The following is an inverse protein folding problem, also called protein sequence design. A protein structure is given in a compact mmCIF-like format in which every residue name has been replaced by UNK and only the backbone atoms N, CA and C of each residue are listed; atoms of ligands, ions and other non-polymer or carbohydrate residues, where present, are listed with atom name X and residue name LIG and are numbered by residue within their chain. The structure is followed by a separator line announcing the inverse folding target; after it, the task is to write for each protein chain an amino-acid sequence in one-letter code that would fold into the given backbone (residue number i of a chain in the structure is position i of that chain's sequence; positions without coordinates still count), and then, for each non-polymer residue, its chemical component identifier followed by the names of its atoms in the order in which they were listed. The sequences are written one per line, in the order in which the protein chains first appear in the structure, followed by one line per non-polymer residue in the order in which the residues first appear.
data_IF_469346690449
#
_entry.id   IF_469346690449
#
_cell.length_a   1.000
_cell.length_b   1.000
_cell.length_c   1.000
_cell.angle_alpha   90.00
_cell.angle_beta   90.00
_cell.angle_gamma   90.00
#
_symmetry.space_group_name_H-M   'P 1'
#
loop_
_entity.id
_entity.type
_entity.pdbx_description
1 polymer ?
#
# COMPACT_ATOMS: atom_id res chain seq x y z
N UNK A 1 6.96 81.46 -79.83
CA UNK A 1 7.79 82.44 -81.81
C UNK A 1 7.31 81.58 -82.32
N UNK A 2 6.54 81.87 -83.56
CA UNK A 2 6.80 81.44 -84.84
C UNK A 2 5.56 80.32 -84.79
N UNK A 3 4.47 80.34 -84.74
CA UNK A 3 3.91 80.89 -85.76
C UNK A 3 3.63 79.89 -87.67
N UNK A 4 2.70 79.29 -88.44
CA UNK A 4 1.48 78.77 -88.09
C UNK A 4 0.64 78.32 -89.29
N UNK A 5 -0.77 77.92 -89.05
CA UNK A 5 -1.75 77.92 -90.85
C UNK A 5 -1.24 76.74 -91.57
N UNK A 6 -2.36 76.29 -92.09
CA UNK A 6 -3.41 77.11 -92.38
C UNK A 6 -4.50 75.66 -93.11
N UNK A 7 -5.98 75.48 -94.17
CA UNK A 7 -7.19 75.78 -93.92
C UNK A 7 -7.90 74.95 -95.39
N UNK A 8 -8.84 74.48 -94.89
CA UNK A 8 -10.42 74.07 -95.57
C UNK A 8 -10.25 73.72 -96.99
N UNK A 9 -11.00 72.43 -97.35
CA UNK A 9 -12.67 73.58 -97.80
C UNK A 9 -13.51 71.79 -98.68
N UNK A 10 -14.45 72.16 -98.44
CA UNK A 10 -15.71 71.74 -98.85
C UNK A 10 -15.87 70.50 -100.07
N UNK A 11 -17.32 70.48 -100.29
CA UNK A 11 -18.55 69.91 -101.09
C UNK A 11 -18.17 68.28 -100.73
N UNK A 12 -19.43 67.37 -101.16
CA UNK A 12 -21.00 67.26 -101.24
C UNK A 12 -21.60 66.14 -101.90
N UNK A 13 -23.13 65.80 -101.59
CA UNK A 13 -24.02 65.48 -102.34
C UNK A 13 -23.08 63.96 -103.03
N UNK A 14 -23.72 62.69 -103.01
CA UNK A 14 -25.42 61.67 -103.43
C UNK A 14 -24.85 60.21 -102.51
N UNK A 15 -26.14 60.01 -103.00
CA UNK A 15 -27.16 59.12 -102.35
C UNK A 15 -26.36 57.25 -103.36
N UNK A 16 -25.99 56.08 -102.81
CA UNK A 16 -25.65 55.19 -103.74
C UNK A 16 -26.05 54.02 -102.18
N UNK A 17 -26.57 52.99 -102.90
CA UNK A 17 -27.23 51.85 -102.42
C UNK A 17 -26.54 50.49 -102.17
N UNK A 18 -26.61 49.83 -101.28
CA UNK A 18 -26.11 49.05 -100.08
C UNK A 18 -24.63 47.82 -100.43
N UNK A 19 -24.30 47.34 -99.80
CA UNK A 19 -24.44 45.77 -99.76
C UNK A 19 -24.46 45.19 -98.62
N UNK A 20 -25.06 43.86 -98.42
CA UNK A 20 -25.49 43.06 -98.02
C UNK A 20 -24.51 42.97 -96.95
N UNK A 21 -24.00 42.68 -95.63
CA UNK A 21 -23.15 42.26 -94.96
C UNK A 21 -23.94 40.65 -94.14
N UNK A 22 -22.72 39.50 -94.62
CA UNK A 22 -22.76 38.24 -94.06
C UNK A 22 -22.50 38.14 -92.81
N UNK A 23 -23.47 37.79 -91.69
CA UNK A 23 -23.10 37.44 -90.48
C UNK A 23 -22.01 36.55 -90.38
N UNK A 24 -21.17 37.45 -89.20
CA UNK A 24 -20.04 36.90 -88.96
C UNK A 24 -19.88 35.31 -88.11
N UNK A 25 -20.18 34.37 -88.50
CA UNK A 25 -20.92 33.26 -87.45
C UNK A 25 -19.24 33.37 -86.38
N UNK A 26 -19.86 33.78 -84.94
CA UNK A 26 -18.76 34.11 -83.83
C UNK A 26 -18.43 32.24 -83.38
N UNK A 27 -16.97 32.12 -83.26
CA UNK A 27 -17.04 30.32 -83.10
C UNK A 27 -17.35 30.56 -81.72
N UNK A 28 -18.12 29.25 -81.40
CA UNK A 28 -18.57 29.09 -79.55
C UNK A 28 -17.33 28.48 -79.34
N UNK A 29 -16.34 27.66 -79.99
CA UNK A 29 -15.17 26.82 -79.99
C UNK A 29 -14.54 27.60 -78.41
N UNK A 30 -13.72 28.78 -78.31
CA UNK A 30 -13.25 29.14 -77.10
C UNK A 30 -13.88 29.16 -76.09
N UNK A 31 -15.24 29.65 -76.19
CA UNK A 31 -15.89 29.44 -74.87
C UNK A 31 -16.18 28.30 -74.50
N UNK A 32 -16.51 27.08 -75.00
CA UNK A 32 -16.69 25.72 -74.79
C UNK A 32 -15.41 25.05 -74.01
N UNK A 33 -14.32 25.47 -74.75
CA UNK A 33 -12.96 25.07 -73.91
C UNK A 33 -12.35 25.77 -72.68
N UNK A 34 -12.82 26.84 -72.79
CA UNK A 34 -12.88 27.68 -71.36
C UNK A 34 -13.87 26.96 -70.26
N UNK A 35 -15.08 26.62 -70.79
CA UNK A 35 -16.10 26.23 -69.50
C UNK A 35 -15.49 24.45 -69.27
N UNK A 36 -14.59 24.05 -70.07
CA UNK A 36 -14.52 22.75 -70.31
C UNK A 36 -13.03 22.99 -68.94
N UNK A 37 -12.58 23.66 -69.42
CA UNK A 37 -11.11 23.96 -68.52
C UNK A 37 -11.14 24.11 -67.31
N UNK A 38 -12.64 25.27 -67.10
CA UNK A 38 -12.78 25.62 -65.66
C UNK A 38 -13.88 24.76 -64.87
N UNK A 39 -14.45 23.55 -65.87
CA UNK A 39 -15.32 22.51 -64.91
C UNK A 39 -14.71 21.72 -65.22
N UNK A 40 -13.10 21.28 -65.40
CA UNK A 40 -11.78 20.09 -65.21
C UNK A 40 -11.46 20.48 -63.86
N UNK A 41 -11.18 22.18 -63.84
CA UNK A 41 -10.11 22.51 -62.92
C UNK A 41 -11.17 22.52 -61.20
N UNK A 42 -12.69 22.65 -61.27
CA UNK A 42 -13.37 22.67 -60.34
C UNK A 42 -13.76 21.24 -59.74
N UNK A 43 -13.54 20.21 -60.81
CA UNK A 43 -13.76 18.92 -60.82
C UNK A 43 -12.48 18.34 -59.63
N UNK A 44 -11.40 19.06 -60.48
CA UNK A 44 -10.00 18.42 -59.87
C UNK A 44 -9.65 19.17 -58.70
N UNK A 45 -10.17 20.28 -58.03
CA UNK A 45 -10.49 20.92 -56.59
C UNK A 45 -11.34 20.70 -56.28
N UNK A 46 -12.76 20.23 -56.45
CA UNK A 46 -13.39 19.43 -55.60
C UNK A 46 -13.09 18.11 -55.18
N UNK A 47 -12.71 17.14 -56.04
CA UNK A 47 -12.13 15.97 -55.94
C UNK A 47 -10.58 15.90 -54.81
N UNK A 48 -10.07 17.21 -55.11
CA UNK A 48 -8.58 17.24 -54.11
C UNK A 48 -9.51 17.21 -52.60
N UNK A 49 -10.22 18.43 -52.55
CA UNK A 49 -10.82 18.86 -50.99
C UNK A 49 -11.71 17.83 -50.92
N UNK A 50 -12.38 16.98 -51.12
CA UNK A 50 -13.44 15.82 -50.35
C UNK A 50 -12.32 14.32 -50.27
N UNK A 51 -11.08 14.47 -51.08
CA UNK A 51 -10.21 13.30 -50.70
C UNK A 51 -9.09 13.69 -49.47
N UNK A 52 -8.82 15.50 -49.34
CA UNK A 52 -8.16 15.90 -48.10
C UNK A 52 -9.02 15.44 -47.15
N UNK A 53 -10.28 15.85 -47.07
CA UNK A 53 -11.90 16.19 -45.98
C UNK A 53 -12.01 14.72 -45.68
N UNK A 54 -11.77 13.69 -46.07
CA UNK A 54 -12.00 12.08 -46.12
C UNK A 54 -10.53 11.75 -45.30
N UNK A 55 -9.56 12.53 -45.52
CA UNK A 55 -8.15 11.85 -45.00
C UNK A 55 -7.61 13.26 -43.89
N UNK A 56 -8.71 14.04 -43.60
CA UNK A 56 -7.95 14.97 -42.31
C UNK A 56 -8.09 13.70 -40.76
N UNK A 57 -7.22 14.48 -40.24
CA UNK A 57 -7.36 13.94 -38.94
C UNK A 57 -8.43 14.66 -38.25
N UNK A 58 -9.55 14.03 -37.34
CA UNK A 58 -10.44 14.57 -36.56
C UNK A 58 -9.88 15.56 -35.03
N UNK A 59 -10.50 16.16 -35.37
CA UNK A 59 -9.60 18.02 -33.63
C UNK A 59 -10.22 16.41 -32.82
N UNK A 60 -9.11 16.40 -31.85
CA UNK A 60 -8.90 15.61 -30.53
C UNK A 60 -10.59 16.09 -29.55
N UNK A 61 -11.32 15.56 -29.30
CA UNK A 61 -12.26 15.87 -28.23
C UNK A 61 -11.67 16.95 -26.90
N UNK A 62 -12.65 17.77 -26.68
CA UNK A 62 -11.99 18.82 -25.20
C UNK A 62 -12.63 17.88 -24.17
N UNK A 63 -11.59 17.27 -23.60
CA UNK A 63 -11.36 16.97 -22.07
C UNK A 63 -11.41 18.13 -20.65
N UNK A 64 -12.75 17.93 -20.01
CA UNK A 64 -13.16 18.39 -18.52
C UNK A 64 -12.56 17.66 -17.61
N UNK A 65 -11.59 18.15 -16.63
CA UNK A 65 -11.01 17.21 -15.87
C UNK A 65 -12.06 17.60 -14.56
N UNK A 66 -12.56 16.65 -13.35
CA UNK A 66 -13.36 17.01 -12.56
C UNK A 66 -12.71 15.93 -11.51
N UNK A 67 -11.67 16.74 -10.73
CA UNK A 67 -11.07 16.06 -9.26
C UNK A 67 -11.77 15.90 -8.35
N UNK A 68 -12.17 14.91 -7.40
CA UNK A 68 -13.10 15.12 -6.10
C UNK A 68 -12.60 15.48 -5.06
N UNK A 69 -13.06 16.19 -4.24
CA UNK A 69 -12.38 16.96 -2.87
C UNK A 69 -11.68 16.39 -1.80
N UNK A 70 -10.27 16.85 -1.84
CA UNK A 70 -9.44 16.66 -0.89
C UNK A 70 -10.42 16.22 0.93
N UNK A 71 -10.42 15.01 1.37
CA UNK A 71 -10.53 14.64 2.32
C UNK A 71 -9.76 14.61 3.69
N UNK A 72 -10.09 14.60 5.38
CA UNK A 72 -8.84 14.30 5.93
C UNK A 72 -9.35 13.33 7.37
N UNK A 73 -9.21 12.33 8.03
CA UNK A 73 -9.49 11.79 9.04
C UNK A 73 -8.57 12.34 10.14
N UNK A 74 -8.65 12.48 11.59
CA UNK A 74 -7.63 13.22 12.44
C UNK A 74 -7.55 11.35 12.91
N UNK A 75 -6.44 11.46 13.76
CA UNK A 75 -5.92 10.52 14.57
C UNK A 75 -6.66 10.23 15.70
N UNK A 76 -7.02 9.09 15.92
CA UNK A 76 -7.52 8.67 17.13
C UNK A 76 -6.64 8.79 18.49
N UNK A 77 -7.36 9.23 19.70
CA UNK A 77 -7.17 9.57 20.77
C UNK A 77 -7.05 8.18 21.50
N UNK A 78 -5.54 7.67 21.79
CA UNK A 78 -5.38 6.34 22.28
C UNK A 78 -5.11 6.25 24.25
N UNK A 79 -5.99 5.05 24.59
CA UNK A 79 -6.07 5.29 25.98
C UNK A 79 -4.62 4.72 26.63
N UNK A 80 -3.47 5.47 26.42
CA UNK A 80 -1.89 4.72 26.67
C UNK A 80 -2.13 4.86 28.12
N UNK A 81 -1.15 4.06 29.20
CA UNK A 81 -1.14 4.02 30.20
C UNK A 81 -0.38 5.49 30.52
N UNK A 82 -0.58 5.57 32.08
CA UNK A 82 0.66 6.69 32.39
C UNK A 82 1.63 6.54 33.03
N UNK A 83 2.34 5.56 32.49
CA UNK A 83 3.55 4.73 33.27
C UNK A 83 4.45 4.46 31.92
N UNK A 84 5.67 4.22 32.06
CA UNK A 84 6.08 3.17 30.96
C UNK A 84 6.56 3.89 29.46
N UNK A 85 6.57 3.12 28.74
CA UNK A 85 6.53 2.84 27.16
C UNK A 85 5.56 2.27 26.68
N UNK A 86 4.83 2.22 25.13
CA UNK A 86 4.42 1.18 24.45
C UNK A 86 4.72 1.51 22.93
N UNK A 87 3.67 0.54 22.43
CA UNK A 87 4.11 0.91 20.74
C UNK A 87 2.95 -0.19 19.75
N UNK A 88 2.04 -0.49 19.39
CA UNK A 88 1.31 -1.02 18.15
C UNK A 88 1.49 -1.03 16.77
N UNK A 89 1.31 -1.87 16.21
CA UNK A 89 1.79 -1.94 15.08
C UNK A 89 -0.04 -2.68 14.76
N UNK A 90 0.26 -3.17 13.09
CA UNK A 90 -0.68 -4.10 12.29
C UNK A 90 0.12 -4.80 11.39
N UNK A 91 -0.06 -6.18 11.71
CA UNK A 91 0.83 -7.14 10.54
C UNK A 91 0.36 -6.43 9.42
N UNK A 92 0.90 -6.54 8.19
CA UNK A 92 1.03 -5.97 6.75
C UNK A 92 0.56 -4.11 6.78
N UNK A 93 0.65 -3.71 7.20
CA UNK A 93 0.45 -2.20 7.39
C UNK A 93 1.45 -1.75 8.27
N UNK A 94 2.03 -0.05 7.02
CA UNK A 94 3.01 0.24 7.59
C UNK A 94 2.45 1.45 8.20
N UNK A 95 2.46 1.65 9.51
CA UNK A 95 2.10 2.92 10.38
C UNK A 95 3.01 4.34 10.05
N UNK A 96 3.14 5.02 10.60
CA UNK A 96 3.79 6.56 10.44
C UNK A 96 4.87 6.65 11.76
N UNK A 97 4.92 5.75 12.36
CA UNK A 97 5.73 5.58 13.23
C UNK A 97 6.84 4.71 13.05
N UNK A 98 8.12 4.97 14.05
CA UNK A 98 9.59 4.11 14.16
C UNK A 98 9.41 3.04 13.88
N UNK A 99 10.17 1.86 12.81
CA UNK A 99 9.75 0.89 12.77
C UNK A 99 8.91 0.21 12.32
N UNK A 100 7.92 1.10 11.30
CA UNK A 100 6.18 0.97 10.85
C UNK A 100 5.39 0.80 12.15
N UNK A 101 5.50 1.16 13.07
CA UNK A 101 4.79 1.09 13.90
C UNK A 101 3.29 1.88 13.66
N UNK A 102 2.16 1.64 13.99
CA UNK A 102 1.02 2.86 14.23
C UNK A 102 1.39 3.50 15.06
N UNK A 103 1.03 3.47 16.24
CA UNK A 103 1.41 4.50 17.27
C UNK A 103 2.25 3.87 18.78
N UNK A 104 3.18 5.10 19.21
CA UNK A 104 3.91 4.60 20.41
C UNK A 104 3.75 5.93 21.36
N UNK A 105 4.01 5.72 22.45
CA UNK A 105 3.87 6.70 23.43
C UNK A 105 5.25 6.48 24.84
N UNK A 106 5.86 6.92 25.18
CA UNK A 106 6.68 7.32 26.58
C UNK A 106 8.27 7.66 25.69
N UNK A 107 9.24 6.95 26.35
CA UNK A 107 10.65 6.14 25.41
C UNK A 107 10.57 5.79 24.34
N UNK A 108 11.41 6.23 23.68
CA UNK A 108 12.16 5.26 21.97
C UNK A 108 13.69 5.08 22.80
N UNK A 109 14.21 5.43 23.67
CA UNK A 109 15.50 4.72 24.58
C UNK A 109 15.09 3.12 24.71
N UNK A 110 16.28 2.11 24.70
CA UNK A 110 16.30 0.75 24.86
C UNK A 110 15.72 1.05 26.54
N UNK A 111 14.86 -0.18 27.03
CA UNK A 111 14.84 -0.19 28.30
C UNK A 111 14.99 -1.92 28.39
N UNK A 112 14.79 -2.07 29.45
CA UNK A 112 14.92 -3.78 29.97
C UNK A 112 13.85 -4.59 29.89
N UNK A 113 14.08 -5.71 28.59
CA UNK A 113 13.53 -6.57 28.62
C UNK A 113 12.34 -7.23 28.89
N UNK A 114 13.17 -7.19 30.51
CA UNK A 114 12.44 -8.43 31.15
C UNK A 114 12.70 -10.33 30.38
N UNK A 115 11.67 -10.66 30.80
CA UNK A 115 11.13 -12.13 30.26
C UNK A 115 11.12 -12.21 28.63
N UNK A 116 10.32 -10.88 28.00
CA UNK A 116 10.16 -10.38 26.31
C UNK A 116 11.76 -11.02 26.03
N UNK A 117 12.67 -11.41 26.30
CA UNK A 117 14.04 -11.75 26.06
C UNK A 117 13.62 -13.00 25.15
N UNK A 118 13.21 -13.70 25.68
CA UNK A 118 12.93 -14.94 25.47
C UNK A 118 12.33 -15.63 24.17
N UNK A 119 11.51 -14.42 23.50
CA UNK A 119 11.29 -14.11 21.94
C UNK A 119 12.33 -14.24 21.17
N UNK A 120 13.47 -13.82 21.17
CA UNK A 120 15.09 -13.78 20.52
C UNK A 120 15.51 -14.95 20.84
N UNK A 121 15.00 -15.52 22.22
CA UNK A 121 16.40 -16.96 21.82
C UNK A 121 15.27 -18.02 21.26
N UNK A 122 13.83 -17.75 21.14
CA UNK A 122 13.18 -18.79 20.72
C UNK A 122 13.23 -18.55 19.08
N UNK A 123 13.37 -17.61 18.52
CA UNK A 123 13.25 -17.59 16.90
C UNK A 123 14.98 -17.86 16.07
N UNK A 124 15.69 -17.26 17.13
CA UNK A 124 17.04 -17.47 16.77
C UNK A 124 17.39 -19.28 17.26
N UNK A 125 16.93 -19.74 18.09
CA UNK A 125 16.87 -21.11 18.32
C UNK A 125 16.28 -21.83 16.82
N UNK A 126 15.08 -21.23 16.57
CA UNK A 126 14.33 -21.66 15.68
C UNK A 126 15.03 -21.51 14.29
N UNK A 127 15.46 -20.42 13.97
CA UNK A 127 16.62 -20.16 12.90
C UNK A 127 17.07 -21.02 12.32
N UNK A 128 18.70 -21.65 13.54
CA UNK A 128 19.60 -22.89 13.56
C UNK A 128 18.59 -24.61 13.40
N UNK A 129 17.64 -24.52 14.25
CA UNK A 129 17.11 -25.73 13.98
C UNK A 129 15.63 -25.43 13.97
N UNK A 130 14.77 -25.47 12.78
CA UNK A 130 13.68 -25.33 11.97
C UNK A 130 13.24 -26.76 12.54
N UNK A 131 12.15 -26.52 12.90
CA UNK A 131 10.81 -27.55 13.04
C UNK A 131 10.08 -27.94 11.68
N UNK A 132 10.11 -28.88 10.81
CA UNK A 132 9.17 -29.19 9.61
C UNK A 132 7.98 -29.13 9.86
N UNK A 133 7.10 -28.60 9.08
CA UNK A 133 5.69 -28.69 9.39
C UNK A 133 4.95 -29.84 9.34
N UNK A 134 4.43 -29.76 10.67
CA UNK A 134 3.63 -31.33 11.46
C UNK A 134 4.45 -31.99 11.96
N UNK A 135 5.58 -32.37 12.12
CA UNK A 135 6.65 -32.42 13.23
C UNK A 135 6.82 -31.47 14.50
N UNK A 136 7.45 -32.34 15.50
CA UNK A 136 7.71 -32.14 17.23
C UNK A 136 8.95 -31.09 17.13
N UNK A 137 10.19 -31.66 16.06
CA UNK A 137 11.29 -31.20 15.79
C UNK A 137 12.08 -32.11 16.70
N UNK A 138 13.57 -31.79 16.79
CA UNK A 138 14.38 -32.92 17.83
C UNK A 138 14.04 -33.32 18.52
N UNK A 139 14.22 -34.26 19.22
CA UNK A 139 14.38 -34.86 21.16
C UNK A 139 15.42 -34.26 21.36
N UNK A 140 15.55 -33.91 22.32
CA UNK A 140 16.46 -32.84 23.48
C UNK A 140 16.84 -33.58 24.31
N UNK A 141 17.96 -34.38 24.85
CA UNK A 141 18.41 -35.07 26.12
C UNK A 141 18.79 -33.92 27.43
N UNK A 142 18.35 -33.60 28.13
CA UNK A 142 18.43 -32.82 29.20
C UNK A 142 19.24 -33.93 30.43
N UNK A 143 20.78 -32.77 30.87
CA UNK A 143 21.38 -33.36 31.56
C UNK A 143 21.34 -33.45 32.92
N UNK A 144 22.84 -33.21 33.75
CA UNK A 144 23.01 -32.98 34.74
C UNK A 144 23.54 -31.23 35.07
N UNK A 145 23.74 -30.83 33.80
CA UNK A 145 24.17 -29.42 32.99
C UNK A 145 22.98 -28.73 33.75
N UNK A 146 21.75 -29.16 32.86
CA UNK A 146 20.45 -28.41 32.59
C UNK A 146 20.11 -28.28 33.93
N UNK A 147 20.15 -29.24 34.96
CA UNK A 147 19.79 -29.16 36.47
C UNK A 147 20.63 -28.41 37.01
N UNK A 148 21.74 -28.16 37.05
CA UNK A 148 22.51 -27.16 37.23
C UNK A 148 22.18 -25.83 36.82
N UNK A 149 21.40 -25.21 35.61
CA UNK A 149 20.81 -24.31 35.16
C UNK A 149 19.60 -23.79 35.55
N UNK A 150 18.91 -25.08 36.22
CA UNK A 150 17.97 -24.77 36.91
C UNK A 150 17.66 -24.18 38.81
N UNK A 151 18.88 -24.84 39.36
CA UNK A 151 19.66 -24.68 40.32
C UNK A 151 19.93 -22.90 40.35
N UNK A 152 21.29 -22.42 39.35
CA UNK A 152 21.44 -21.06 38.89
C UNK A 152 20.27 -20.06 38.41
N UNK A 153 19.50 -20.52 37.86
CA UNK A 153 18.04 -19.55 38.13
C UNK A 153 17.54 -19.62 39.06
N UNK A 154 16.96 -20.31 40.07
CA UNK A 154 16.42 -20.36 41.42
C UNK A 154 17.27 -19.31 42.41
N UNK A 155 18.37 -19.35 42.14
CA UNK A 155 19.35 -18.69 43.36
C UNK A 155 19.39 -17.34 42.71
N UNK A 156 19.13 -16.81 41.34
CA UNK A 156 18.75 -15.34 40.73
C UNK A 156 17.36 -15.14 41.22
N UNK A 157 16.84 -15.92 41.65
CA UNK A 157 14.73 -15.94 41.91
C UNK A 157 14.34 -15.41 40.17
N UNK A 158 14.92 -16.03 39.54
CA UNK A 158 14.30 -16.51 38.34
C UNK A 158 13.06 -17.15 37.96
N UNK A 159 12.29 -17.05 37.36
CA UNK A 159 10.82 -18.28 36.63
C UNK A 159 11.64 -19.15 36.06
N UNK A 160 11.68 -20.82 36.51
CA UNK A 160 11.89 -21.48 36.19
C UNK A 160 11.06 -23.12 35.84
N UNK A 161 11.22 -24.22 35.52
CA UNK A 161 10.59 -25.45 35.00
C UNK A 161 11.53 -26.53 35.24
N UNK A 162 10.70 -27.66 36.00
CA UNK A 162 11.30 -28.69 36.02
C UNK A 162 11.99 -29.55 35.14
N UNK A 163 13.15 -29.76 35.65
CA UNK A 163 14.00 -30.69 34.54
C UNK A 163 14.78 -31.57 35.26
N UNK A 164 15.29 -32.48 34.59
CA UNK A 164 15.97 -33.76 35.24
C UNK A 164 16.69 -34.45 34.60
N UNK A 165 17.70 -35.12 35.01
CA UNK A 165 18.87 -35.82 33.84
C UNK A 165 18.03 -36.52 33.26
N UNK A 166 18.50 -37.08 32.08
CA UNK A 166 18.05 -38.08 31.23
C UNK A 166 16.32 -37.83 30.59
N UNK A 167 15.69 -36.67 31.04
CA UNK A 167 14.87 -36.57 30.53
C UNK A 167 14.78 -36.02 29.08
N UNK A 168 13.87 -36.41 28.35
CA UNK A 168 13.83 -36.39 26.69
C UNK A 168 12.82 -35.62 26.64
N UNK A 169 12.59 -34.42 25.53
CA UNK A 169 11.35 -33.45 25.23
C UNK A 169 11.71 -33.37 23.89
N UNK A 170 10.55 -33.22 22.99
CA UNK A 170 10.37 -32.79 21.69
C UNK A 170 11.11 -31.21 21.95
N UNK A 171 11.37 -30.64 20.35
CA UNK A 171 12.01 -29.23 20.58
C UNK A 171 10.93 -28.21 20.74
N UNK A 172 9.75 -28.74 20.25
CA UNK A 172 8.28 -28.20 20.23
C UNK A 172 7.95 -28.39 22.09
N UNK A 173 8.41 -29.56 22.49
CA UNK A 173 7.76 -29.50 23.78
C UNK A 173 8.61 -28.80 24.94
N UNK A 174 9.99 -28.42 24.08
CA UNK A 174 11.27 -27.27 25.03
C UNK A 174 10.47 -25.99 24.90
N UNK A 175 10.63 -25.73 23.65
CA UNK A 175 9.90 -24.47 23.28
C UNK A 175 8.62 -24.38 24.36
N UNK A 176 7.31 -24.75 24.34
CA UNK A 176 6.48 -24.95 25.13
C UNK A 176 6.66 -24.03 26.54
N UNK A 177 7.95 -25.18 27.18
CA UNK A 177 8.63 -24.77 28.48
C UNK A 177 9.35 -23.70 28.80
N UNK A 178 9.79 -23.26 27.48
CA UNK A 178 10.24 -21.70 27.85
C UNK A 178 9.19 -20.68 27.90
N UNK A 179 8.20 -21.24 27.02
CA UNK A 179 7.19 -19.91 26.31
C UNK A 179 6.32 -19.48 27.21
N UNK A 180 5.38 -20.73 28.16
CA UNK A 180 4.44 -20.38 29.09
C UNK A 180 4.74 -19.67 30.24
N UNK A 181 5.56 -20.93 30.84
CA UNK A 181 5.79 -20.72 32.51
C UNK A 181 7.05 -19.66 32.51
N UNK A 182 7.91 -19.09 31.32
CA UNK A 182 8.96 -18.13 31.50
C UNK A 182 10.02 -18.72 31.78
N UNK A 183 10.45 -20.22 31.72
CA UNK A 183 11.50 -20.94 32.12
C UNK A 183 12.84 -20.12 31.89
N UNK A 184 13.77 -19.47 32.89
CA UNK A 184 14.94 -19.21 32.52
C UNK A 184 16.17 -20.56 32.22
N UNK A 185 15.71 -21.40 32.69
CA UNK A 185 16.77 -23.03 32.59
C UNK A 185 16.30 -23.36 31.54
N UNK A 186 15.40 -23.34 30.28
CA UNK A 186 15.08 -23.96 29.78
C UNK A 186 15.39 -22.73 28.10
N UNK A 187 15.32 -21.50 28.46
CA UNK A 187 16.15 -20.64 27.61
C UNK A 187 17.35 -21.18 27.40
N UNK A 188 18.48 -21.05 28.52
CA UNK A 188 20.00 -21.20 29.06
C UNK A 188 19.89 -22.82 28.32
N UNK A 189 19.22 -23.75 28.53
CA UNK A 189 18.97 -25.02 27.67
C UNK A 189 19.16 -25.10 26.08
N UNK A 190 17.90 -24.94 25.88
CA UNK A 190 17.64 -24.27 24.34
C UNK A 190 18.84 -23.42 23.43
N UNK A 191 19.49 -22.59 24.29
CA UNK A 191 20.63 -21.89 23.58
C UNK A 191 21.97 -23.01 23.45
N UNK A 192 22.05 -23.24 24.65
CA UNK A 192 23.38 -24.44 24.37
C UNK A 192 23.12 -25.61 23.63
N UNK A 193 22.22 -26.38 23.84
CA UNK A 193 22.04 -27.75 22.99
C UNK A 193 21.58 -27.08 21.12
N UNK A 194 21.05 -25.76 21.24
CA UNK A 194 21.60 -25.09 19.41
C UNK A 194 22.61 -25.08 18.68
N UNK A 195 23.20 -24.29 19.78
CA UNK A 195 24.68 -23.41 19.26
C UNK A 195 25.96 -23.88 20.34
N UNK A 196 25.89 -24.80 21.24
CA UNK A 196 27.12 -25.64 21.96
C UNK A 196 27.23 -24.81 23.29
N UNK A 197 27.16 -23.68 23.42
CA UNK A 197 27.61 -22.67 24.29
C UNK A 197 26.97 -21.59 24.35
N UNK A 198 26.75 -20.55 25.17
CA UNK A 198 26.04 -19.42 25.66
C UNK A 198 26.58 -18.11 24.87
N UNK A 199 27.97 -18.34 24.54
CA UNK A 199 28.62 -17.12 24.10
C UNK A 199 28.59 -17.25 22.56
N UNK A 200 28.28 -18.69 22.47
CA UNK A 200 28.30 -19.31 20.78
C UNK A 200 26.80 -18.60 20.33
N UNK A 201 25.52 -18.91 21.48
CA UNK A 201 24.53 -18.63 20.98
C UNK A 201 24.18 -16.95 21.29
N UNK A 202 24.91 -16.26 22.16
CA UNK A 202 24.97 -14.42 22.12
C UNK A 202 25.32 -14.32 20.44
N UNK A 203 26.21 -14.46 20.03
CA UNK A 203 26.84 -13.98 18.37
C UNK A 203 26.07 -14.32 17.74
N UNK A 204 25.50 -15.39 17.56
CA UNK A 204 24.31 -16.11 16.70
C UNK A 204 23.17 -14.77 17.15
N UNK A 205 22.47 -14.54 18.28
CA UNK A 205 21.42 -13.82 18.43
C UNK A 205 21.76 -12.28 18.10
N UNK A 206 23.14 -11.82 18.16
CA UNK A 206 23.21 -10.72 17.98
C UNK A 206 23.40 -10.52 15.84
N UNK A 207 24.01 -11.61 15.27
CA UNK A 207 23.97 -11.88 14.21
C UNK A 207 22.50 -12.23 13.04
N UNK A 208 21.48 -12.75 14.09
CA UNK A 208 19.89 -12.89 13.75
C UNK A 208 19.45 -11.50 13.86
N UNK A 209 19.59 -10.43 15.00
CA UNK A 209 19.01 -9.01 15.24
C UNK A 209 19.52 -8.12 14.08
N UNK A 210 20.72 -8.33 13.85
CA UNK A 210 21.22 -7.44 12.72
C UNK A 210 20.44 -7.73 11.09
N UNK A 211 20.10 -9.15 10.81
CA UNK A 211 19.93 -9.61 9.78
C UNK A 211 18.44 -9.08 9.93
N UNK A 212 17.91 -8.99 10.81
CA UNK A 212 16.25 -8.16 10.99
C UNK A 212 16.06 -6.88 11.14
N UNK A 213 17.10 -6.38 11.24
CA UNK A 213 17.46 -4.56 11.39
C UNK A 213 17.11 -4.51 12.48
N UNK A 214 16.72 -5.15 13.74
CA UNK A 214 16.71 -4.96 15.16
C UNK A 214 17.89 -4.55 16.20
N UNK A 215 18.92 -2.94 15.43
CA UNK A 215 19.87 -2.88 15.89
C UNK A 215 20.09 -2.23 17.05
N UNK A 216 19.14 -1.82 17.79
CA UNK A 216 19.30 -1.05 19.11
C UNK A 216 18.67 -2.51 19.94
N UNK A 217 18.47 -3.45 20.00
CA UNK A 217 17.96 -5.06 20.48
C UNK A 217 19.28 -5.18 21.19
N UNK A 218 20.01 -5.46 22.51
CA UNK A 218 21.46 -5.92 22.84
C UNK A 218 20.72 -7.39 23.57
N UNK A 219 20.76 -8.17 23.34
CA UNK A 219 20.69 -9.53 24.39
C UNK A 219 21.98 -10.01 25.05
N UNK A 220 21.92 -9.83 26.36
CA UNK A 220 23.83 -10.40 27.08
C UNK A 220 23.47 -11.43 28.09
N UNK A 221 22.00 -12.16 27.87
CA UNK A 221 21.73 -13.62 28.88
C UNK A 221 20.99 -14.47 27.28
N UNK A 222 20.27 -15.53 28.07
CA UNK A 222 19.59 -16.55 27.30
C UNK A 222 17.92 -15.95 27.63
N UNK A 223 17.45 -15.26 29.07
CA UNK A 223 16.45 -14.99 29.61
C UNK A 223 15.72 -13.72 29.68
N UNK A 224 16.86 -13.04 29.72
CA UNK A 224 16.46 -10.92 29.71
C UNK A 224 16.39 -10.99 31.24
N UNK A 225 17.23 -11.70 32.11
CA UNK A 225 17.18 -11.57 33.33
C UNK A 225 18.31 -10.63 34.03
N UNK A 226 19.15 -10.64 32.63
CA UNK A 226 20.16 -9.14 32.98
C UNK A 226 19.03 -7.91 33.12
N UNK A 227 19.47 -7.04 33.42
CA UNK A 227 19.42 -5.68 32.91
C UNK A 227 19.88 -5.27 31.98
N UNK A 228 21.04 -5.41 31.19
CA UNK A 228 21.60 -5.45 30.26
C UNK A 228 20.85 -6.07 29.42
N UNK A 229 20.07 -6.30 28.94
CA UNK A 229 19.30 -7.29 28.21
C UNK A 229 18.08 -6.15 27.79
N UNK A 230 18.02 -5.27 26.38
CA UNK A 230 17.43 -4.02 26.17
C UNK A 230 17.20 -3.92 25.12
N UNK A 231 15.85 -3.88 24.90
CA UNK A 231 15.05 -3.78 22.93
C UNK A 231 14.99 -2.14 23.63
N UNK A 232 14.21 -1.34 22.43
CA UNK A 232 13.00 -0.40 22.04
C UNK A 232 11.77 -1.01 22.06
N UNK A 233 10.56 -0.49 22.14
CA UNK A 233 9.08 -1.24 22.17
C UNK A 233 9.24 -1.14 20.68
N UNK A 234 9.41 -0.63 19.90
CA UNK A 234 9.09 -0.83 18.16
C UNK A 234 9.81 -1.97 17.97
N UNK A 235 11.53 -2.15 18.59
CA UNK A 235 11.84 -3.76 18.39
C UNK A 235 11.00 -4.55 19.05
N UNK A 236 10.53 -4.42 20.22
CA UNK A 236 9.72 -5.29 20.39
C UNK A 236 8.24 -6.00 19.75
N UNK A 237 8.00 -4.87 19.49
CA UNK A 237 6.73 -5.14 18.53
C UNK A 237 7.25 -5.91 17.46
N UNK A 238 7.94 -5.44 16.73
CA UNK A 238 8.83 -6.04 15.91
C UNK A 238 9.04 -7.49 15.71
N UNK A 239 9.78 -7.92 16.84
CA UNK A 239 10.01 -9.31 17.48
C UNK A 239 9.17 -10.05 17.47
N UNK A 240 7.72 -9.51 17.91
CA UNK A 240 6.25 -9.91 17.76
C UNK A 240 5.58 -10.39 16.67
N UNK A 241 6.06 -9.83 15.88
CA UNK A 241 5.51 -9.76 14.37
C UNK A 241 6.29 -10.56 13.87
N UNK A 242 7.07 -11.14 14.02
CA UNK A 242 8.51 -11.97 13.50
C UNK A 242 7.38 -13.51 13.96
N UNK A 243 7.22 -13.61 15.46
CA UNK A 243 6.87 -15.10 16.52
C UNK A 243 5.49 -15.03 15.87
N UNK A 244 4.35 -14.52 15.23
CA UNK A 244 3.34 -14.27 15.16
C UNK A 244 2.79 -14.78 13.78
N UNK A 245 4.06 -14.80 12.62
CA UNK A 245 4.33 -15.15 11.53
C UNK A 245 5.03 -16.53 11.62
N UNK A 246 5.35 -16.91 12.85
CA UNK A 246 5.96 -18.44 12.88
C UNK A 246 5.19 -19.25 13.34
N UNK A 247 5.23 -20.38 12.34
CA UNK A 247 3.76 -21.33 12.55
C UNK A 247 4.40 -22.27 13.73
N UNK A 248 5.37 -22.54 14.45
CA UNK A 248 5.53 -23.19 15.74
C UNK A 248 5.11 -22.29 17.02
N UNK A 249 5.50 -21.09 16.78
CA UNK A 249 5.53 -20.28 17.79
C UNK A 249 4.42 -19.83 18.37
N UNK A 250 3.51 -19.09 17.08
CA UNK A 250 2.23 -18.58 17.43
C UNK A 250 1.42 -19.70 17.70
N UNK A 251 1.24 -20.92 17.65
CA UNK A 251 0.18 -21.50 18.55
C UNK A 251 0.78 -21.75 19.68
N UNK A 252 2.16 -22.26 19.67
CA UNK A 252 2.86 -22.19 21.43
C UNK A 252 2.32 -20.84 22.44
N UNK A 253 2.59 -19.98 21.88
CA UNK A 253 2.09 -18.88 22.71
C UNK A 253 0.63 -18.19 23.18
N UNK A 254 -0.56 -18.86 22.24
CA UNK A 254 -1.55 -18.59 22.57
C UNK A 254 -2.30 -19.95 23.48
N UNK A 255 -0.93 -21.02 23.88
CA UNK A 255 -1.88 -21.97 24.96
C UNK A 255 -2.05 -21.23 26.07
N UNK A 256 -3.37 -21.22 26.53
CA UNK A 256 -3.51 -20.97 28.71
C UNK A 256 -2.57 -21.98 29.33
N UNK A 257 -3.20 -23.28 29.39
CA UNK A 257 -1.99 -24.11 29.60
C UNK A 257 -1.54 -25.34 28.74
N UNK A 258 -0.58 -26.67 29.07
CA UNK A 258 0.00 -27.57 28.61
C UNK A 258 -0.30 -28.45 29.76
N UNK A 259 0.36 -29.92 29.46
CA UNK A 259 0.74 -30.81 30.10
C UNK A 259 2.06 -31.34 29.44
N UNK A 260 3.38 -31.16 30.15
CA UNK A 260 4.47 -31.52 29.17
C UNK A 260 4.80 -33.06 30.33
N UNK A 261 5.40 -34.54 29.76
CA UNK A 261 5.99 -35.51 29.90
C UNK A 261 6.98 -35.66 30.84
N UNK A 262 7.24 -35.75 32.18
CA UNK A 262 7.98 -35.32 32.83
C UNK A 262 8.72 -33.97 33.26
N UNK A 263 7.67 -33.40 33.40
CA UNK A 263 7.77 -31.82 33.44
C UNK A 263 6.55 -30.95 34.43
N UNK A 264 5.62 -31.95 33.96
CA UNK A 264 3.89 -31.75 34.78
C UNK A 264 3.26 -30.88 33.30
N UNK A 265 2.10 -30.05 34.57
CA UNK A 265 1.30 -29.24 34.20
C UNK A 265 1.72 -27.49 34.23
N UNK A 266 1.80 -26.72 33.09
CA UNK A 266 2.30 -25.17 32.56
C UNK A 266 1.27 -24.79 32.77
N UNK A 267 1.20 -23.41 33.01
CA UNK A 267 0.34 -22.34 32.92
C UNK A 267 1.22 -21.16 31.93
N UNK A 268 -0.05 -20.24 31.43
CA UNK A 268 0.49 -19.30 30.51
C UNK A 268 0.65 -18.04 31.58
N UNK A 269 2.37 -17.63 31.66
CA UNK A 269 2.03 -16.21 32.43
C UNK A 269 1.24 -15.03 31.96
N UNK A 270 1.03 -14.83 30.55
CA UNK A 270 -0.22 -14.18 30.24
C UNK A 270 -1.28 -14.19 30.84
N UNK A 271 -1.99 -13.33 31.45
CA UNK A 271 -3.24 -13.76 31.95
C UNK A 271 -4.30 -12.58 31.03
N UNK A 272 -4.02 -12.12 29.81
CA UNK A 272 -4.65 -11.57 29.15
C UNK A 272 -5.52 -12.66 28.04
N UNK A 273 -4.61 -13.69 28.10
CA UNK A 273 -5.22 -14.81 26.84
C UNK A 273 -6.81 -15.45 26.76
N UNK A 274 -7.18 -15.18 25.52
CA UNK A 274 -8.62 -15.02 25.41
C UNK A 274 -9.47 -14.18 25.42
N UNK A 275 -9.11 -12.90 25.97
CA UNK A 275 -9.58 -11.91 26.71
C UNK A 275 -9.44 -10.09 25.60
N UNK A 276 -10.43 -9.48 25.10
CA UNK A 276 -10.06 -9.00 23.93
C UNK A 276 -9.49 -9.35 23.01
N UNK A 277 -9.67 -10.54 22.19
CA UNK A 277 -9.16 -10.85 21.16
C UNK A 277 -7.64 -11.53 21.61
N UNK A 278 -6.88 -11.38 22.76
CA UNK A 278 -5.46 -11.55 23.41
C UNK A 278 -5.35 -13.02 22.60
N UNK A 279 -4.30 -13.09 22.33
CA UNK A 279 -3.69 -14.40 21.88
C UNK A 279 -2.26 -14.67 21.78
N UNK A 280 -1.78 -13.70 22.50
CA UNK A 280 -0.57 -13.61 22.88
C UNK A 280 0.37 -12.91 23.33
N UNK A 281 1.64 -12.82 23.73
CA UNK A 281 2.56 -13.32 23.22
C UNK A 281 3.59 -14.00 24.64
N UNK A 282 4.24 -12.68 25.30
CA UNK A 282 5.32 -12.88 26.39
C UNK A 282 5.13 -12.21 27.21
N UNK A 283 4.93 -12.14 28.35
CA UNK A 283 5.40 -11.88 29.62
C UNK A 283 6.70 -11.14 29.75
N UNK A 284 6.55 -10.03 30.45
CA UNK A 284 8.51 -9.71 31.14
C UNK A 284 8.15 -9.41 32.53
N UNK A 285 9.25 -9.60 33.45
CA UNK A 285 9.48 -8.78 34.77
C UNK A 285 10.76 -8.90 35.24
N UNK A 286 11.52 -7.70 35.79
CA UNK A 286 12.56 -7.56 36.47
C UNK A 286 12.45 -6.46 37.36
N UNK A 287 13.12 -6.20 38.41
CA UNK A 287 13.15 -4.84 39.47
C UNK A 287 13.12 -3.93 38.20
N UNK A 288 14.11 -3.92 37.65
CA UNK A 288 14.43 -2.82 36.40
C UNK A 288 12.87 -2.45 35.26
N UNK A 289 12.80 -3.93 34.79
CA UNK A 289 11.86 -3.32 33.51
C UNK A 289 10.53 -2.95 34.38
N UNK A 290 10.08 -3.45 35.35
CA UNK A 290 8.81 -3.40 36.17
C UNK A 290 8.47 -5.05 35.21
N UNK A 291 6.81 -4.15 34.99
CA UNK A 291 5.85 -5.47 34.49
C UNK A 291 5.80 -5.38 33.46
N UNK A 292 5.84 -6.04 32.16
CA UNK A 292 6.21 -5.97 30.87
C UNK A 292 4.70 -6.88 29.91
N UNK A 293 4.39 -6.51 29.00
CA UNK A 293 3.70 -7.65 27.90
C UNK A 293 3.99 -7.06 26.37
N UNK A 294 4.29 -8.10 26.20
CA UNK A 294 4.49 -8.25 24.46
C UNK A 294 2.93 -9.08 23.76
N UNK A 295 2.06 -8.34 23.30
CA UNK A 295 0.75 -9.21 22.74
C UNK A 295 0.45 -8.96 21.75
N UNK A 296 0.23 -10.14 21.43
CA UNK A 296 -0.94 -10.27 20.10
C UNK A 296 -2.27 -10.48 20.46
N UNK A 297 -3.10 -9.99 19.01
CA UNK A 297 -4.71 -10.28 19.25
C UNK A 297 -5.15 -10.40 17.25
N UNK A 298 -6.14 -10.56 17.59
CA UNK A 298 -7.13 -10.71 16.16
C UNK A 298 -8.36 -9.93 16.24
N UNK A 299 -8.75 -9.37 15.37
CA UNK A 299 -9.80 -8.34 15.27
C UNK A 299 -10.40 -8.34 13.81
N UNK A 300 -11.30 -7.88 14.05
CA UNK A 300 -12.20 -7.74 12.47
C UNK A 300 -12.75 -6.02 12.52
N UNK A 301 -11.91 -5.79 11.42
CA UNK A 301 -12.37 -4.12 11.74
C UNK A 301 -13.10 -3.95 9.96
N UNK A 302 -14.24 -3.30 9.74
CA UNK A 302 -15.46 -3.15 8.52
C UNK A 302 -15.10 -4.28 8.15
N UNK A 303 -15.33 -5.58 8.48
CA UNK A 303 -15.45 -6.69 7.94
C UNK A 303 -13.51 -7.47 7.31
N UNK A 304 -12.99 -6.41 7.39
CA UNK A 304 -11.29 -7.26 7.17
C UNK A 304 -10.51 -7.92 8.39
N UNK A 305 -9.82 -8.61 8.37
CA UNK A 305 -9.22 -9.60 9.63
C UNK A 305 -7.86 -8.65 9.80
N UNK A 306 -7.40 -8.33 11.02
CA UNK A 306 -6.29 -7.13 11.32
C UNK A 306 -5.70 -7.97 12.66
N UNK A 307 -4.92 -8.27 12.55
CA UNK A 307 -3.86 -8.69 13.50
C UNK A 307 -2.52 -7.45 14.29
N UNK A 308 -3.41 -7.84 15.39
CA UNK A 308 -2.17 -6.30 15.62
C UNK A 308 -1.24 -7.31 17.05
N UNK A 309 -0.12 -6.59 16.70
CA UNK A 309 0.95 -6.73 18.08
C UNK A 309 1.07 -5.45 18.31
N UNK A 310 1.30 -5.34 19.64
CA UNK A 310 1.63 -4.19 20.63
C UNK A 310 2.22 -5.17 22.28
N UNK A 311 2.94 -3.54 22.30
CA UNK A 311 3.86 -4.17 24.03
C UNK A 311 3.67 -2.61 24.85
N UNK A 312 3.75 -3.26 26.11
CA UNK A 312 3.77 -2.13 27.19
C UNK A 312 4.49 -2.26 28.38
N UNK A 313 5.53 -2.08 28.31
CA UNK A 313 6.32 -1.99 29.76
C UNK A 313 6.72 -0.50 31.18
N UNK A 314 7.15 -1.27 31.89
CA UNK A 314 7.28 -0.32 33.07
C UNK A 314 5.98 -0.11 33.99
N UNK A 315 4.88 -0.79 33.84
CA UNK A 315 4.34 -1.39 34.69
C UNK A 315 4.68 -1.70 36.30
N UNK A 316 4.04 -1.73 37.62
CA UNK A 316 4.04 -1.58 38.52
C UNK A 316 3.55 -2.92 38.78
N UNK A 317 2.45 -3.64 38.32
CA UNK A 317 2.35 -5.19 38.31
C UNK A 317 1.43 -5.64 36.91
N UNK A 318 1.70 -6.79 36.84
CA UNK A 318 1.07 -7.44 35.48
C UNK A 318 -0.65 -7.20 35.76
N UNK A 319 -1.27 -7.29 36.80
CA UNK A 319 -2.83 -7.37 36.76
C UNK A 319 -3.12 -5.68 36.54
N UNK A 320 -2.61 -4.45 36.54
CA UNK A 320 -2.67 -3.09 36.32
C UNK A 320 -2.53 -3.33 34.82
N UNK A 321 -0.66 -3.78 34.30
CA UNK A 321 -0.87 -4.12 33.01
C UNK A 321 -1.64 -4.15 32.22
N UNK A 322 -2.74 -5.38 32.37
CA UNK A 322 -3.78 -6.52 31.67
C UNK A 322 -4.76 -5.38 31.64
N UNK A 323 -5.16 -4.71 32.89
CA UNK A 323 -6.70 -3.71 32.72
C UNK A 323 -5.80 -2.87 31.72
N UNK A 324 -4.91 -1.75 31.89
CA UNK A 324 -4.86 -0.93 31.30
C UNK A 324 -4.64 -1.43 29.72
N UNK A 325 -4.12 -2.39 29.30
CA UNK A 325 -4.15 -3.01 27.59
C UNK A 325 -5.71 -3.16 27.27
N UNK A 326 -6.12 -3.65 28.07
CA UNK A 326 -7.84 -3.92 27.87
C UNK A 326 -8.80 -2.44 27.36
N UNK A 327 -7.99 -1.48 28.00
CA UNK A 327 -8.83 -0.08 27.93
C UNK A 327 -8.34 0.30 26.53
N UNK A 328 -6.79 0.23 26.43
CA UNK A 328 -5.79 0.64 25.17
C UNK A 328 -6.47 -0.12 23.69
N UNK A 329 -6.82 -1.23 23.44
CA UNK A 329 -6.92 -2.48 22.52
C UNK A 329 -8.39 -1.74 22.01
N UNK A 330 -9.85 -1.30 22.47
CA UNK A 330 -10.83 -0.36 21.18
C UNK A 330 -11.02 1.01 20.79
N UNK A 331 -9.18 1.58 21.29
CA UNK A 331 -8.56 2.98 21.12
C UNK A 331 -8.41 2.96 20.29
N UNK A 332 -7.23 1.48 20.00
CA UNK A 332 -6.41 1.55 18.23
C UNK A 332 -6.94 0.67 18.02
N UNK A 333 -8.44 -0.10 17.83
CA UNK A 333 -9.30 -0.53 16.81
C UNK A 333 -9.97 0.70 16.28
N UNK A 334 -10.19 1.13 17.13
CA UNK A 334 -10.95 2.99 16.28
C UNK A 334 -10.38 3.36 15.53
N UNK A 335 -8.97 3.54 15.55
CA UNK A 335 -8.38 4.53 14.84
C UNK A 335 -8.34 3.21 12.88
N UNK A 336 -8.86 2.41 13.10
CA UNK A 336 -8.84 2.05 11.48
C UNK A 336 -9.97 2.59 10.48
N UNK A 337 -9.96 2.96 9.57
CA UNK A 337 -10.77 3.67 8.80
C UNK A 337 -10.45 2.81 7.59
N UNK A 338 -11.87 2.50 6.55
CA UNK A 338 -11.87 2.20 4.99
C UNK A 338 -11.82 3.70 4.31
N UNK A 339 -11.09 4.11 3.41
CA UNK A 339 -11.24 4.93 2.93
C UNK A 339 -11.37 4.54 1.47
N UNK A 340 -12.42 5.30 1.26
CA UNK A 340 -13.23 4.61 0.17
C UNK A 340 -11.90 5.34 -1.28
N UNK A 341 -11.46 4.68 -2.52
CA UNK A 341 -10.02 5.42 -3.10
C UNK A 341 -11.43 5.23 -4.34
N UNK A 342 -12.70 4.74 -5.11
CA UNK A 342 -13.73 5.70 -5.63
C UNK A 342 -14.98 4.52 -5.23
N UNK A 343 -16.00 4.76 -6.26
CA UNK A 343 -17.33 4.29 -6.56
C UNK A 343 -17.34 3.57 -7.63
N UNK A 344 -18.05 2.47 -8.37
CA UNK A 344 -18.06 1.95 -9.67
C UNK A 344 -19.37 3.45 -10.20
N UNK A 345 -18.82 3.37 -11.26
CA UNK A 345 -19.80 4.76 -12.08
C UNK A 345 -19.12 5.99 -11.23
N UNK A 346 -18.08 6.22 -10.59
CA UNK A 346 -17.78 7.83 -10.37
C UNK A 346 -17.56 8.29 -11.33
N UNK A 347 -17.91 9.64 -11.47
CA UNK A 347 -17.56 10.50 -12.47
C UNK A 347 -15.80 10.55 -12.31
N UNK A 348 -15.03 11.24 -13.42
CA UNK A 348 -13.41 12.12 -12.85
C UNK A 348 -13.57 13.00 -14.44
N UNK A 349 -14.35 13.33 -14.63
CA UNK A 349 -14.74 13.69 -16.13
C UNK A 349 -15.38 13.76 -17.76
N UNK A 350 -15.30 14.43 -18.33
CA UNK A 350 -15.75 14.28 -19.84
C UNK A 350 -14.68 14.63 -20.74
N UNK A 351 -15.43 14.10 -22.11
CA UNK A 351 -14.82 14.65 -23.41
C UNK A 351 -16.33 15.18 -23.98
N UNK A 352 -16.11 16.08 -25.02
CA UNK A 352 -16.75 16.63 -25.81
C UNK A 352 -16.22 16.98 -26.93
N UNK A 353 -16.50 16.15 -28.66
CA UNK A 353 -16.13 16.53 -29.43
C UNK A 353 -16.30 17.92 -30.46
N UNK A 354 -16.11 17.89 -31.60
CA UNK A 354 -16.43 19.17 -32.24
C UNK A 354 -17.66 19.03 -33.10
N UNK A 355 -18.62 17.78 -33.29
CA UNK A 355 -19.63 17.23 -33.71
C UNK A 355 -20.68 17.09 -32.25
N UNK A 356 -20.65 17.23 -31.46
CA UNK A 356 -20.83 17.31 -30.25
C UNK A 356 -21.54 16.45 -29.31
N UNK A 357 -20.88 14.99 -29.78
CA UNK A 357 -21.12 13.52 -28.79
C UNK A 357 -20.18 13.81 -27.77
N UNK A 358 -20.19 13.09 -26.79
CA UNK A 358 -19.82 13.13 -25.39
C UNK A 358 -19.76 11.87 -24.66
N UNK A 359 -18.18 11.23 -23.97
CA UNK A 359 -18.17 10.39 -22.80
C UNK A 359 -17.98 10.93 -21.69
N UNK A 360 -18.54 9.92 -20.49
CA UNK A 360 -18.01 10.24 -19.45
C UNK A 360 -16.55 9.32 -19.00
N UNK A 361 -15.57 9.67 -18.37
CA UNK A 361 -14.52 9.44 -17.73
C UNK A 361 -14.73 8.88 -16.29
N UNK A 362 -15.26 7.14 -16.26
CA UNK A 362 -15.38 6.96 -15.32
C UNK A 362 -14.45 5.43 -14.02
N UNK A 363 -14.52 5.26 -13.19
CA UNK A 363 -14.37 3.74 -13.05
C UNK A 363 -14.47 2.67 -12.89
N UNK A 364 -14.52 1.60 -13.57
CA UNK A 364 -15.33 0.74 -14.04
C UNK A 364 -15.89 -0.27 -12.79
N UNK A 365 -14.71 0.53 -11.26
CA UNK A 365 -15.70 -0.86 -10.03
C UNK A 365 -15.26 0.05 -8.84
N UNK A 366 -15.58 -0.48 -7.93
CA UNK A 366 -15.52 0.48 -6.31
C UNK A 366 -14.26 0.05 -5.96
N UNK A 367 -13.65 0.53 -4.71
CA UNK A 367 -11.92 0.33 -4.38
C UNK A 367 -12.62 0.97 -3.44
N UNK A 368 -11.76 0.63 -2.36
CA UNK A 368 -11.52 0.93 -1.03
C UNK A 368 -10.32 0.22 0.14
N UNK A 369 -9.63 0.85 0.52
CA UNK A 369 -8.52 0.47 1.28
C UNK A 369 -8.40 0.83 2.68
N UNK A 370 -7.90 -0.36 3.73
CA UNK A 370 -8.21 0.10 4.92
C UNK A 370 -6.59 0.67 5.30
N UNK A 371 -6.92 1.73 6.14
CA UNK A 371 -6.06 2.36 6.85
C UNK A 371 -6.03 2.63 8.35
N UNK A 372 -4.83 3.35 8.88
CA UNK A 372 -5.07 3.92 10.36
C UNK A 372 -4.46 5.07 10.55
N UNK A 373 -5.24 5.48 11.42
CA UNK A 373 -4.44 7.21 11.97
C UNK A 373 -5.53 8.08 11.32
N UNK A 374 -4.40 9.36 11.51
CA UNK A 374 -4.45 10.45 10.62
C UNK A 374 -4.08 10.38 9.06
N UNK A 375 -5.11 10.38 8.08
CA UNK A 375 -4.86 10.40 6.62
C UNK A 375 -5.96 11.25 6.06
N UNK A 376 -5.08 12.07 5.17
CA UNK A 376 -5.66 12.43 4.00
C UNK A 376 -5.60 11.97 2.68
N UNK A 377 -6.45 12.54 1.88
CA UNK A 377 -7.10 12.05 0.62
C UNK A 377 -6.77 13.32 -0.39
N UNK A 378 -5.83 12.98 -1.81
CA UNK A 378 -6.27 13.61 -2.88
C UNK A 378 -6.60 13.18 -3.89
N UNK A 379 -6.51 13.64 -4.94
CA UNK A 379 -6.95 13.09 -6.57
C UNK A 379 -6.33 13.46 -6.95
N UNK A 380 -5.94 13.46 -8.20
CA UNK A 380 -4.90 13.98 -9.92
C UNK A 380 -5.74 12.94 -10.55
N UNK A 381 -6.04 13.81 -11.94
CA UNK A 381 -6.57 12.95 -13.32
C UNK A 381 -6.02 13.48 -14.17
N UNK A 382 -5.58 12.58 -14.86
CA UNK A 382 -5.28 12.25 -16.14
C UNK A 382 -5.80 11.65 -17.16
N UNK A 383 -6.10 12.65 -18.29
CA UNK A 383 -7.18 12.00 -19.43
C UNK A 383 -6.26 11.98 -20.66
N UNK A 384 -6.24 11.08 -21.23
CA UNK A 384 -5.79 10.40 -22.65
C UNK A 384 -6.10 11.66 -24.37
N UNK A 385 -5.53 12.04 -24.75
CA UNK A 385 -5.94 12.54 -26.06
C UNK A 385 -6.98 11.42 -26.68
N UNK A 386 -8.20 11.67 -26.97
CA UNK A 386 -8.70 10.65 -28.09
C UNK A 386 -9.44 12.02 -28.66
N UNK A 387 -9.72 10.92 -30.49
CA UNK A 387 -10.53 11.74 -31.44
C UNK A 387 -12.33 10.95 -31.14
N UNK A 388 -11.91 9.84 -31.21
CA UNK A 388 -13.17 8.86 -30.84
C UNK A 388 -13.11 7.70 -29.90
N UNK A 389 -14.15 7.11 -28.85
CA UNK A 389 -13.84 6.40 -28.29
C UNK A 389 -15.43 5.36 -27.88
N UNK A 390 -14.91 4.07 -27.92
CA UNK A 390 -15.69 3.13 -27.63
C UNK A 390 -16.16 3.18 -25.98
N UNK A 391 -17.58 2.75 -25.76
CA UNK A 391 -18.48 2.35 -24.74
C UNK A 391 -17.33 1.71 -23.61
N UNK A 392 -16.77 1.78 -22.56
CA UNK A 392 -15.43 0.67 -21.74
C UNK A 392 -14.35 0.69 -21.95
N UNK A 393 -14.02 1.51 -22.93
CA UNK A 393 -12.84 1.79 -23.37
C UNK A 393 -11.66 2.27 -22.19
N UNK A 394 -10.73 2.39 -22.22
CA UNK A 394 -9.66 2.98 -21.39
C UNK A 394 -9.23 4.01 -21.65
N UNK A 395 -9.64 5.08 -21.08
CA UNK A 395 -9.10 6.83 -21.25
C UNK A 395 -8.66 7.92 -20.66
N UNK A 396 -8.28 7.23 -19.45
CA UNK A 396 -6.97 8.01 -18.67
C UNK A 396 -6.83 7.14 -17.26
N UNK A 397 -6.27 8.03 -16.46
CA UNK A 397 -5.66 7.24 -15.06
C UNK A 397 -6.15 8.32 -14.06
N UNK A 398 -6.97 8.31 -12.77
CA UNK A 398 -7.10 8.87 -11.21
C UNK A 398 -6.17 8.70 -10.44
N UNK A 399 -5.36 9.17 -9.89
CA UNK A 399 -4.63 9.04 -9.00
C UNK A 399 -5.07 9.28 -7.56
N UNK A 400 -5.55 8.18 -6.82
CA UNK A 400 -5.73 8.98 -5.44
C UNK A 400 -4.59 8.38 -4.67
N UNK A 401 -3.91 10.31 -3.46
CA UNK A 401 -2.90 9.12 -2.81
C UNK A 401 -3.98 9.76 -1.23
N UNK A 402 -3.46 8.33 -0.56
CA UNK A 402 -3.85 7.96 1.04
C UNK A 402 -2.57 8.10 1.59
N UNK A 403 -2.46 9.13 2.68
CA UNK A 403 -1.60 9.13 3.42
C UNK A 403 -0.12 9.14 2.95
N UNK A 404 -0.02 9.78 1.38
CA UNK A 404 1.57 9.49 0.59
C UNK A 404 1.78 8.54 -0.31
N UNK A 405 0.56 7.16 -0.08
CA UNK A 405 0.55 6.16 -1.04
C UNK A 405 -0.12 6.71 -2.60
N UNK A 406 0.22 6.25 -3.34
CA UNK A 406 -0.29 6.36 -4.90
C UNK A 406 -1.07 5.59 -4.79
N UNK A 407 -2.67 5.16 -5.31
CA UNK A 407 -3.62 4.49 -5.87
C UNK A 407 -4.11 4.91 -6.94
N UNK A 408 -3.36 3.86 -8.14
CA UNK A 408 -3.83 4.27 -9.73
C UNK A 408 -5.12 3.23 -9.86
N UNK A 409 -6.33 4.60 -10.61
CA UNK A 409 -7.37 4.10 -10.88
C UNK A 409 -7.19 4.49 -12.30
N UNK A 410 -7.77 3.29 -13.04
CA UNK A 410 -7.99 3.01 -14.47
C UNK A 410 -9.38 3.97 -14.82
N UNK A 411 -9.41 5.10 -15.36
CA UNK A 411 -10.66 5.45 -16.39
C UNK A 411 -11.09 4.77 -17.63
N UNK A 412 -12.31 4.67 -17.58
CA UNK A 412 -13.21 4.21 -19.25
C UNK A 412 -13.92 5.13 -19.29
N UNK A 413 -14.73 4.94 -20.88
CA UNK A 413 -15.98 5.51 -21.30
C UNK A 413 -16.93 5.17 -20.81
N UNK A 414 -18.18 5.93 -20.16
CA UNK A 414 -19.43 5.72 -20.30
C UNK A 414 -19.79 6.98 -21.50
N UNK A 415 -20.56 5.41 -22.44
CA UNK A 415 -20.81 6.24 -23.79
C UNK A 415 -19.66 6.09 -25.32
N UNK A 416 -20.11 6.83 -26.07
CA UNK A 416 -18.87 6.46 -27.30
C UNK A 416 -19.03 7.82 -27.83
N UNK A 417 -18.09 8.01 -29.05
CA UNK A 417 -17.96 9.12 -29.88
C UNK A 417 -17.62 8.28 -31.18
N UNK A 418 -18.26 8.55 -31.74
CA UNK A 418 -18.53 7.60 -33.22
C UNK A 418 -17.49 9.16 -34.49
N UNK A 419 -16.50 8.37 -35.61
CA UNK A 419 -16.16 9.39 -36.43
C UNK A 419 -17.48 9.68 -37.45
N UNK A 420 -17.49 11.44 -37.18
CA UNK A 420 -18.61 12.16 -37.63
C UNK A 420 -18.99 11.78 -39.33
N UNK A 421 -18.54 10.77 -39.91
CA UNK A 421 -18.84 10.04 -41.05
C UNK A 421 -18.35 11.56 -42.24
N UNK A 422 -18.37 10.93 -43.41
CA UNK A 422 -17.64 11.84 -44.71
C UNK A 422 -18.36 13.49 -44.86
N UNK A 423 -19.89 12.91 -44.48
CA UNK A 423 -20.56 14.34 -44.77
C UNK A 423 -20.23 15.24 -43.72
N UNK A 424 -20.08 14.98 -42.46
CA UNK A 424 -19.68 16.23 -41.31
C UNK A 424 -18.38 16.93 -42.16
N UNK A 425 -17.35 16.32 -42.22
CA UNK A 425 -16.13 16.12 -42.53
C UNK A 425 -15.82 17.15 -43.81
N UNK A 426 -16.96 17.45 -44.68
CA UNK A 426 -16.67 18.04 -46.13
C UNK A 426 -17.30 19.11 -45.84
N UNK A 427 -18.20 19.49 -44.48
CA UNK A 427 -19.16 20.64 -44.47
C UNK A 427 -18.19 21.35 -43.32
N UNK A 428 -17.33 21.29 -42.44
CA UNK A 428 -16.74 21.46 -41.62
C UNK A 428 -15.24 21.72 -41.50
N UNK A 429 -14.77 23.05 -42.58
CA UNK A 429 -13.43 22.44 -43.20
C UNK A 429 -12.50 23.36 -42.24
N UNK A 430 -13.21 24.45 -41.58
CA UNK A 430 -12.95 25.21 -40.24
C UNK A 430 -11.97 24.21 -39.51
N UNK A 431 -13.05 23.55 -38.58
CA UNK A 431 -12.56 22.35 -37.53
C UNK A 431 -11.98 21.12 -37.91
N UNK A 432 -11.58 21.33 -39.66
CA UNK A 432 -10.01 20.60 -40.03
C UNK A 432 -9.00 21.07 -40.69
N UNK A 433 -9.26 21.80 -41.01
CA UNK A 433 -7.63 22.77 -41.13
C UNK A 433 -7.17 23.79 -41.07
N UNK A 434 -8.03 24.45 -39.61
CA UNK A 434 -7.81 25.64 -39.06
C UNK A 434 -8.24 27.23 -39.64
#
# INVERSE_FOLDING_TARGET
MTSPTSPLDIFDAQEGEAPATRPRRRSRRPAAIAALVVGAILLSAGGAYGANAASAELPAAIAVVAEPPAASIDAPVLAWPSYGSGAVAAVGMDGSGEGGVLASYGSSDPVPTGSIAKVVTALVVLAARPIADGTDGDTITFTSADVGYYNDSVAENGSVAPVSAGLELTERQALTVLMLPSANNYAKSLAIWAYGSEDAYLAAARAWLDGQGLTRTVVTDTSGLSPDTVSTTSEMVRLGELLVADPVLAPIVALPTAVIPGVGALENTNTLLGRSGVDGIKTGTTDEAGACLLFSLDTTVEGQPVTLVGVVVGARTHPQLAADIETLIPTVESGFHSVTLTSEGQDYGSYTSAWGESAVAETAAAQSVLVWGAVSTSTTVALDPLETVADGERIGTATVEVGGTPYELPLVADGTIEDPGFGWRLSHPAELFG
#
